data_IF_455317041571
#
_entry.id   IF_455317041571
#
_cell.length_a   1.000
_cell.length_b   1.000
_cell.length_c   1.000
_cell.angle_alpha   90.00
_cell.angle_beta   90.00
_cell.angle_gamma   90.00
#
_symmetry.space_group_name_H-M   'P 1'
#
loop_
_entity.id
_entity.type
_entity.pdbx_description
1 polymer ?
#
# COMPACT_ATOMS: atom_id res chain seq x y z
N UNK A 1 -8.42 10.02 3.63
CA UNK A 1 -9.17 9.29 3.67
C UNK A 1 -10.45 10.21 3.86
N UNK A 2 -11.72 10.52 3.27
CA UNK A 2 -12.51 10.71 3.17
C UNK A 2 -13.62 9.45 2.83
N UNK A 3 -14.36 9.16 3.66
CA UNK A 3 -15.66 8.40 3.49
C UNK A 3 -16.60 7.96 4.70
N UNK A 4 -17.80 7.37 4.73
CA UNK A 4 -18.91 7.21 5.59
C UNK A 4 -18.34 6.81 6.93
N UNK A 5 -17.29 5.73 6.80
CA UNK A 5 -16.93 4.89 8.49
C UNK A 5 -15.29 5.38 8.43
N UNK A 6 -15.12 6.85 7.98
CA UNK A 6 -13.21 7.47 8.26
C UNK A 6 -13.17 7.13 10.02
N UNK A 7 -13.98 7.16 10.89
CA UNK A 7 -13.72 7.14 12.73
C UNK A 7 -13.38 5.73 12.41
N UNK A 8 -13.82 4.81 11.83
CA UNK A 8 -13.40 3.33 12.50
C UNK A 8 -12.18 2.65 11.99
N UNK A 9 -11.95 3.32 10.31
CA UNK A 9 -10.95 3.29 9.29
C UNK A 9 -9.12 3.93 10.06
N UNK A 10 -9.49 5.04 10.48
CA UNK A 10 -8.22 5.61 11.01
C UNK A 10 -7.48 4.96 12.51
N UNK A 11 -8.36 4.24 13.04
CA UNK A 11 -8.07 3.64 14.06
C UNK A 11 -6.45 2.58 13.48
N UNK A 12 -6.87 1.84 12.76
CA UNK A 12 -5.80 1.02 11.75
C UNK A 12 -4.52 1.92 11.98
N UNK A 13 -4.55 2.76 11.51
CA UNK A 13 -3.58 3.49 10.81
C UNK A 13 -2.49 4.40 12.12
N UNK A 14 -4.03 4.57 13.06
CA UNK A 14 -3.04 4.96 14.49
C UNK A 14 -2.28 3.92 15.37
N UNK A 15 -2.72 2.41 15.53
CA UNK A 15 -2.59 1.79 15.83
C UNK A 15 -1.30 1.02 15.06
N UNK A 16 -0.99 1.46 13.91
CA UNK A 16 0.29 1.10 13.38
C UNK A 16 1.33 2.00 13.81
N UNK A 17 1.07 3.53 13.92
CA UNK A 17 1.65 4.71 14.40
C UNK A 17 2.33 4.12 15.55
N UNK A 18 1.80 3.75 16.56
CA UNK A 18 1.84 3.24 18.21
C UNK A 18 2.83 2.25 18.00
N UNK A 19 2.53 1.34 17.52
CA UNK A 19 3.20 -0.46 16.76
C UNK A 19 4.42 -0.20 16.28
N UNK A 20 4.86 1.37 15.56
CA UNK A 20 5.60 1.10 15.11
C UNK A 20 5.98 0.36 13.06
N UNK A 21 4.64 0.06 12.66
CA UNK A 21 4.72 -0.91 11.97
C UNK A 21 4.56 0.06 10.71
N UNK A 22 5.71 0.37 10.02
CA UNK A 22 5.48 0.78 8.94
C UNK A 22 4.72 0.79 7.39
N UNK A 23 4.24 1.73 6.81
CA UNK A 23 3.75 1.46 5.71
C UNK A 23 3.63 0.22 4.96
N UNK A 24 4.81 -0.62 4.53
CA UNK A 24 5.26 -1.97 3.78
C UNK A 24 4.35 -2.97 4.95
N UNK A 25 4.07 -2.46 6.15
CA UNK A 25 3.12 -3.97 6.62
C UNK A 25 1.63 -3.34 6.54
N UNK A 26 1.05 -2.30 6.47
CA UNK A 26 -0.29 -1.93 5.97
C UNK A 26 -0.01 -2.55 4.33
N UNK A 27 0.74 -2.26 3.78
CA UNK A 27 0.24 -2.33 2.24
C UNK A 27 0.39 -4.14 1.70
N UNK A 28 1.31 -4.88 3.04
CA UNK A 28 0.85 -6.22 3.21
C UNK A 28 -0.04 -7.20 3.82
N UNK A 29 -1.14 -6.21 4.77
CA UNK A 29 -1.74 -6.75 5.73
C UNK A 29 -2.93 -7.25 4.46
N UNK A 30 -3.80 -8.54 4.46
CA UNK A 30 -5.14 -9.02 4.13
C UNK A 30 -6.31 -8.44 4.48
N UNK A 31 -6.61 -7.14 3.45
CA UNK A 31 -7.62 -6.61 3.83
C UNK A 31 -8.81 -7.29 3.57
N UNK A 32 -9.93 -7.20 4.03
CA UNK A 32 -11.31 -7.92 3.57
C UNK A 32 -11.74 -7.31 2.60
N UNK A 33 -12.14 -8.22 1.49
CA UNK A 33 -12.31 -7.59 0.08
C UNK A 33 -14.64 -8.01 0.22
N UNK A 34 -15.16 -7.01 -0.38
CA UNK A 34 -15.15 -5.53 -0.58
C UNK A 34 -15.44 -4.49 0.66
N UNK A 35 -14.40 -3.39 0.91
CA UNK A 35 -14.44 -2.85 2.08
C UNK A 35 -13.68 -1.38 1.84
N UNK A 36 -14.41 -0.68 2.97
CA UNK A 36 -13.77 0.75 2.55
C UNK A 36 -11.94 0.61 2.74
N UNK A 37 -11.61 -0.23 4.06
CA UNK A 37 -10.35 -0.18 4.52
C UNK A 37 -9.26 -0.25 3.41
N UNK A 38 -9.37 -1.14 2.25
CA UNK A 38 -8.82 -1.23 1.60
C UNK A 38 -8.06 -0.07 0.59
N UNK A 39 -8.56 1.27 0.80
CA UNK A 39 -7.94 2.25 0.45
C UNK A 39 -6.57 2.66 1.09
N UNK A 40 -6.26 1.89 2.87
CA UNK A 40 -5.33 1.75 2.90
C UNK A 40 -3.79 1.26 2.72
N UNK A 41 -4.51 -0.23 2.36
CA UNK A 41 -3.73 -0.73 1.55
C UNK A 41 -3.22 -0.40 -0.04
N UNK A 42 -3.95 -0.02 -0.48
CA UNK A 42 -3.98 0.78 -2.12
C UNK A 42 -3.46 2.44 -1.90
N UNK A 43 -3.37 2.91 -0.81
CA UNK A 43 -2.61 3.99 -0.73
C UNK A 43 -1.02 3.72 -0.17
N UNK A 44 -0.61 2.63 0.62
CA UNK A 44 0.51 2.03 0.66
C UNK A 44 1.18 1.27 -0.77
N UNK A 45 0.67 0.99 -1.41
CA UNK A 45 1.20 0.41 -2.54
C UNK A 45 1.31 1.86 -3.63
N UNK A 46 0.31 2.72 -4.01
CA UNK A 46 1.07 3.86 -4.73
C UNK A 46 2.04 4.56 -4.44
N UNK A 47 2.17 4.32 -2.51
CA UNK A 47 3.59 4.84 -2.45
C UNK A 47 4.80 4.59 -2.11
N UNK A 48 4.92 2.73 -2.10
CA UNK A 48 5.68 1.90 -2.66
C UNK A 48 6.26 1.93 -4.67
N UNK A 49 5.11 2.33 -4.98
CA UNK A 49 5.20 1.89 -6.06
C UNK A 49 6.15 3.68 -6.60
N UNK A 50 6.01 5.00 -5.63
CA UNK A 50 6.51 6.43 -6.09
C UNK A 50 8.27 6.00 -5.40
N UNK A 51 8.90 4.68 -4.90
CA UNK A 51 9.89 4.74 -4.48
C UNK A 51 10.74 3.59 -5.55
N UNK A 52 10.36 3.32 -6.67
CA UNK A 52 10.46 2.69 -7.71
C UNK A 52 12.17 3.72 -8.22
N UNK A 53 13.28 3.11 -8.07
CA UNK A 53 14.39 3.90 -8.60
C UNK A 53 14.74 3.80 -9.97
N UNK A 54 14.61 4.67 -10.84
CA UNK A 54 14.57 4.63 -12.10
C UNK A 54 15.72 3.52 -12.53
N UNK A 55 16.94 2.38 -12.31
CA UNK A 55 17.32 1.64 -12.44
C UNK A 55 16.55 0.17 -12.20
N UNK A 56 15.87 0.47 -11.14
CA UNK A 56 15.06 -0.70 -11.08
C UNK A 56 13.94 -1.06 -11.87
N UNK A 57 13.56 0.38 -12.15
CA UNK A 57 12.23 0.57 -12.68
C UNK A 57 12.71 -0.27 -14.75
N UNK A 58 13.81 0.40 -14.73
CA UNK A 58 14.51 -0.30 -16.22
C UNK A 58 14.77 -1.89 -16.54
N UNK A 59 14.87 -2.40 -15.07
CA UNK A 59 15.25 -3.77 -15.19
C UNK A 59 13.99 -4.46 -15.14
N UNK A 60 13.07 -4.16 -14.56
CA UNK A 60 11.84 -4.61 -14.53
C UNK A 60 11.19 -4.58 -16.05
N UNK A 61 11.27 -3.37 -16.42
CA UNK A 61 10.63 -3.40 -17.91
C UNK A 61 11.06 -4.84 -18.97
N UNK A 62 12.79 -4.14 -18.75
CA UNK A 62 13.61 -5.43 -19.68
C UNK A 62 12.72 -6.73 -19.47
N UNK A 63 13.01 -7.02 -17.85
CA UNK A 63 13.04 -8.17 -18.10
C UNK A 63 11.12 -8.95 -18.00
N UNK A 64 10.28 -8.13 -17.45
CA UNK A 64 8.89 -8.05 -18.25
C UNK A 64 8.59 -8.47 -19.76
N UNK A 65 9.69 -7.31 -20.00
CA UNK A 65 9.94 -7.69 -21.94
C UNK A 65 10.31 -9.01 -22.44
N UNK A 66 11.01 -9.26 -21.88
CA UNK A 66 12.08 -10.58 -21.98
C UNK A 66 10.68 -12.00 -21.97
N UNK A 67 9.83 -11.96 -20.60
CA UNK A 67 8.59 -12.83 -20.18
C UNK A 67 7.98 -12.72 -21.47
N UNK A 68 7.42 -11.97 -22.42
CA UNK A 68 6.43 -11.67 -23.08
C UNK A 68 6.12 -12.24 -24.57
#
# INVERSE_FOLDING_TARGET
LVARHAGEMISEITLAMVAGAGLKTLSKTIHPYPTQAEVIRKAGDAYLRSRLTPTVKKLFAKFLAWRR
#
